data_IF_474845230934
#
_entry.id   IF_474845230934
#
_cell.length_a   1.000
_cell.length_b   1.000
_cell.length_c   1.000
_cell.angle_alpha   90.00
_cell.angle_beta   90.00
_cell.angle_gamma   90.00
#
_symmetry.space_group_name_H-M   'P 1'
#
loop_
_entity.id
_entity.type
_entity.pdbx_description
1 polymer ?
#
# COMPACT_ATOMS: atom_id res chain seq x y z
N UNK A 1 -3.04 15.65 -8.88
CA UNK A 1 -2.21 15.63 -10.21
C UNK A 1 -3.48 16.32 -11.29
N UNK A 2 -2.78 17.10 -12.35
CA UNK A 2 -3.97 17.98 -13.30
C UNK A 2 -4.00 17.25 -14.12
N UNK A 3 -5.09 16.65 -14.48
CA UNK A 3 -5.63 15.63 -15.53
C UNK A 3 -4.91 15.60 -17.20
N UNK A 4 -5.05 17.20 -17.74
CA UNK A 4 -4.55 17.90 -18.89
C UNK A 4 -3.05 17.43 -18.83
N UNK A 5 -2.61 17.34 -17.68
CA UNK A 5 -1.06 17.32 -18.09
C UNK A 5 -0.45 15.73 -17.36
N UNK A 6 -1.35 14.99 -17.16
CA UNK A 6 -0.71 13.98 -16.62
C UNK A 6 -0.92 12.22 -17.51
N UNK A 7 -0.15 11.73 -17.91
CA UNK A 7 0.24 10.59 -18.34
C UNK A 7 -0.82 9.26 -18.31
N UNK A 8 -1.27 8.82 -18.33
CA UNK A 8 -2.72 7.71 -17.45
C UNK A 8 -1.26 6.50 -16.68
N UNK A 9 -0.50 6.23 -17.36
CA UNK A 9 1.20 4.99 -16.62
C UNK A 9 1.42 5.93 -15.89
N UNK A 10 1.55 7.62 -15.47
CA UNK A 10 1.79 7.62 -14.54
C UNK A 10 1.16 7.76 -13.31
N UNK A 11 -0.25 8.26 -13.50
CA UNK A 11 -1.32 8.74 -13.23
C UNK A 11 -1.64 7.34 -12.10
N UNK A 12 -1.48 6.12 -12.67
CA UNK A 12 -1.97 4.75 -12.56
C UNK A 12 -1.23 4.01 -11.50
N UNK A 13 0.53 4.71 -11.23
CA UNK A 13 1.40 4.14 -10.25
C UNK A 13 1.31 5.34 -9.00
N UNK A 14 1.11 6.43 -9.55
CA UNK A 14 0.81 7.68 -7.99
C UNK A 14 -1.03 7.48 -7.57
N UNK A 15 -1.42 6.45 -7.90
CA UNK A 15 -2.95 7.03 -7.84
C UNK A 15 -3.45 6.42 -5.84
N UNK A 16 -4.37 6.61 -5.33
CA UNK A 16 -4.65 6.09 -4.16
C UNK A 16 -4.59 4.66 -3.81
N UNK A 17 -5.20 4.19 -4.86
CA UNK A 17 -5.13 2.68 -4.87
C UNK A 17 -4.17 1.85 -5.39
N UNK A 18 -3.37 2.50 -6.19
CA UNK A 18 -1.57 1.93 -5.99
C UNK A 18 -0.79 2.44 -4.86
N UNK A 19 -1.13 3.38 -3.72
CA UNK A 19 -0.76 3.43 -2.59
C UNK A 19 -0.74 2.89 -1.79
N UNK A 20 -2.25 2.28 -1.73
CA UNK A 20 -2.71 1.71 -0.52
C UNK A 20 -2.93 -0.13 -0.89
N UNK A 21 -2.57 -0.32 -2.08
CA UNK A 21 -1.99 -1.83 -2.58
C UNK A 21 -0.73 -1.81 -1.85
N UNK A 22 0.52 -1.13 -1.94
CA UNK A 22 1.54 -0.93 -1.95
C UNK A 22 1.82 -1.16 -0.04
N UNK A 23 0.76 -0.05 0.60
CA UNK A 23 1.42 -0.03 2.13
C UNK A 23 0.87 -1.62 2.43
N UNK A 24 -0.35 -2.13 2.03
CA UNK A 24 -1.14 -3.68 2.13
C UNK A 24 0.18 -4.78 2.15
N UNK A 25 1.02 -4.96 1.14
CA UNK A 25 2.05 -5.68 0.44
C UNK A 25 3.09 -5.27 2.02
N UNK A 26 3.27 -4.41 1.88
CA UNK A 26 4.63 -3.71 3.03
C UNK A 26 3.80 -4.57 4.88
N UNK A 27 2.85 -4.00 4.94
CA UNK A 27 2.18 -4.90 6.30
C UNK A 27 2.34 -6.44 6.65
N UNK A 28 1.76 -6.83 4.92
CA UNK A 28 1.37 -8.52 5.11
C UNK A 28 3.22 -8.87 5.21
N UNK A 29 4.31 -8.01 4.32
CA UNK A 29 5.39 -8.83 4.49
C UNK A 29 6.07 -8.74 6.23
N UNK A 30 5.91 -8.10 6.84
CA UNK A 30 6.23 -7.69 7.97
C UNK A 30 5.48 -8.89 9.05
N UNK A 31 3.97 -8.60 9.06
CA UNK A 31 3.20 -9.87 8.82
C UNK A 31 3.96 -11.17 8.92
N UNK A 32 4.45 -11.64 8.04
CA UNK A 32 4.59 -12.91 7.50
C UNK A 32 6.41 -13.38 8.50
N UNK A 33 7.02 -12.21 8.23
CA UNK A 33 8.30 -12.33 9.34
C UNK A 33 8.00 -12.19 10.94
N UNK A 34 7.16 -12.01 10.91
CA UNK A 34 6.94 -11.98 12.40
C UNK A 34 5.87 -13.33 12.65
N UNK A 35 5.22 -13.77 11.95
CA UNK A 35 4.61 -15.45 12.30
C UNK A 35 5.83 -16.38 12.23
N UNK A 36 6.78 -16.12 11.21
CA UNK A 36 8.08 -16.64 10.69
C UNK A 36 9.02 -16.91 12.36
N UNK A 37 8.90 -15.70 13.02
CA UNK A 37 9.43 -15.56 14.23
C UNK A 37 8.85 -16.09 16.01
N UNK A 38 7.40 -16.49 15.71
CA UNK A 38 6.20 -16.82 16.56
C UNK A 38 5.96 -15.92 17.17
N UNK A 39 6.08 -14.47 16.89
CA UNK A 39 4.95 -13.48 17.48
C UNK A 39 3.74 -12.82 16.75
N UNK A 40 3.36 -13.51 15.71
CA UNK A 40 2.22 -13.84 15.46
C UNK A 40 1.17 -14.94 15.13
N UNK A 41 0.45 -15.38 15.00
CA UNK A 41 -0.37 -16.73 14.84
C UNK A 41 -0.05 -16.87 13.36
N UNK A 42 0.64 -18.40 12.86
CA UNK A 42 0.46 -18.21 11.72
C UNK A 42 -0.70 -18.55 11.15
N UNK A 43 -0.49 -18.17 9.62
CA UNK A 43 -1.97 -17.87 8.57
C UNK A 43 -2.88 -16.61 8.65
N UNK A 44 -2.06 -15.41 9.63
CA UNK A 44 -3.00 -14.40 9.84
C UNK A 44 -2.99 -13.01 8.27
N UNK A 45 -1.22 -13.38 8.27
CA UNK A 45 -1.24 -12.90 6.39
C UNK A 45 -1.92 -13.39 5.43
N UNK A 46 -1.91 -14.70 5.52
CA UNK A 46 -2.52 -15.50 4.04
C UNK A 46 -3.92 -15.22 4.12
N UNK A 47 -4.64 -15.15 5.75
CA UNK A 47 -5.83 -15.03 5.57
C UNK A 47 -6.38 -13.39 5.53
N UNK A 48 -5.74 -12.27 5.85
CA UNK A 48 -5.65 -10.66 5.18
C UNK A 48 -5.83 -10.76 4.10
N UNK A 49 -4.50 -11.15 3.58
CA UNK A 49 -4.09 -11.33 1.66
C UNK A 49 -5.52 -11.59 0.86
N UNK A 50 -6.06 -12.64 2.03
CA UNK A 50 -7.51 -13.36 1.01
C UNK A 50 -8.39 -12.41 0.66
N UNK A 51 -8.24 -11.95 1.62
CA UNK A 51 -9.83 -11.00 2.30
C UNK A 51 -9.49 -9.59 1.90
N UNK A 52 -8.54 -9.00 1.65
CA UNK A 52 -8.45 -7.50 1.10
C UNK A 52 -7.67 -7.30 0.14
N UNK A 53 -6.65 -7.98 -0.32
CA UNK A 53 -6.24 -7.88 -2.01
C UNK A 53 -7.59 -7.30 -2.86
N UNK A 54 -7.27 -6.63 -3.50
CA UNK A 54 -7.64 -6.59 -4.64
C UNK A 54 -9.52 -5.43 -4.13
N UNK A 55 -9.23 -5.50 -2.91
CA UNK A 55 -10.81 -5.21 -2.06
C UNK A 55 -11.00 -3.99 -1.52
N UNK A 56 -9.38 -3.26 -1.32
CA UNK A 56 -9.39 -1.83 -0.81
C UNK A 56 -10.05 -0.75 -1.83
N UNK A 57 -11.17 0.17 -0.84
CA UNK A 57 -11.47 1.25 -1.48
C UNK A 57 -10.85 2.56 -1.15
N UNK A 58 -10.14 3.48 -1.74
CA UNK A 58 -9.69 4.35 -0.93
C UNK A 58 -10.49 5.47 0.12
N UNK A 59 -11.87 5.77 -1.10
CA UNK A 59 -12.77 6.10 -0.38
C UNK A 59 -13.46 6.33 0.98
N UNK A 60 -13.70 4.87 1.08
CA UNK A 60 -13.49 4.18 2.48
C UNK A 60 -12.54 5.23 3.29
N UNK A 61 -11.26 4.64 3.18
CA UNK A 61 -10.25 4.90 3.60
C UNK A 61 -10.21 6.36 4.34
N UNK A 62 -9.71 7.23 3.28
CA UNK A 62 -10.16 9.00 3.56
C UNK A 62 -11.76 8.83 4.31
N UNK A 63 -12.78 8.67 4.12
CA UNK A 63 -13.86 8.68 5.18
C UNK A 63 -13.21 8.24 6.42
N UNK A 64 -12.70 7.11 7.10
CA UNK A 64 -12.01 7.19 8.25
C UNK A 64 -10.95 7.90 8.33
N UNK A 65 -10.22 8.37 7.44
CA UNK A 65 -9.02 9.35 8.14
C UNK A 65 -9.68 10.27 8.40
N UNK A 66 -10.92 11.34 7.69
CA UNK A 66 -11.45 12.19 8.22
C UNK A 66 -11.72 12.25 9.64
N UNK A 67 -12.33 11.51 10.28
CA UNK A 67 -12.33 11.03 11.69
C UNK A 67 -11.38 10.78 12.72
N UNK A 68 -10.73 10.01 11.97
CA UNK A 68 -8.88 9.65 12.63
C UNK A 68 -7.69 10.71 12.85
N UNK A 69 -7.75 11.57 11.49
CA UNK A 69 -6.79 12.32 11.59
C UNK A 69 -5.53 11.75 11.44
N UNK A 70 -5.72 10.13 11.12
CA UNK A 70 -4.51 9.52 10.63
C UNK A 70 -4.21 8.54 9.91
N UNK A 71 -3.61 9.08 8.50
CA UNK A 71 -4.12 7.57 7.43
C UNK A 71 -3.56 6.39 7.47
N UNK A 72 -2.25 6.32 8.23
CA UNK A 72 -1.66 4.46 8.52
C UNK A 72 -2.84 3.89 9.08
N UNK A 73 -3.76 4.79 10.45
CA UNK A 73 -4.33 3.96 10.97
C UNK A 73 -6.19 4.10 10.61
N UNK A 74 -6.26 4.87 9.10
CA UNK A 74 -7.84 4.92 8.48
C UNK A 74 -7.35 3.77 7.88
N UNK A 75 -6.21 3.86 7.02
CA UNK A 75 -5.98 2.83 6.49
C UNK A 75 -5.93 1.14 7.25
N UNK A 76 -5.78 0.60 8.16
CA UNK A 76 -5.69 -0.22 8.88
C UNK A 76 -7.06 -1.08 9.59
N UNK A 77 -7.23 0.80 9.89
CA UNK A 77 -9.25 0.10 9.74
C UNK A 77 -10.11 -0.53 9.07
N UNK A 78 -9.78 0.36 7.77
CA UNK A 78 -10.44 -0.32 6.98
C UNK A 78 -9.95 -2.07 6.48
N UNK A 79 -8.32 -2.20 6.49
CA UNK A 79 -8.17 -3.90 6.23
C UNK A 79 -8.77 -4.77 7.13
N UNK A 80 -9.24 -3.63 8.77
CA UNK A 80 -10.05 -4.75 9.54
C UNK A 80 -10.95 -4.87 8.97
N UNK A 81 -11.73 -3.85 8.73
CA UNK A 81 -13.03 -3.80 8.15
C UNK A 81 -13.50 -5.12 6.87
N UNK A 82 -12.68 -5.43 6.49
CA UNK A 82 -12.45 -6.43 5.23
C UNK A 82 -12.23 -7.82 5.82
N UNK A 83 -10.81 -8.18 6.76
CA UNK A 83 -10.41 -9.03 7.38
C UNK A 83 -10.69 -9.47 8.36
N UNK A 84 -11.19 -8.78 9.10
CA UNK A 84 -11.87 -9.18 10.77
C UNK A 84 -10.46 -9.10 11.81
N UNK A 85 -10.61 -10.06 12.91
CA UNK A 85 -9.63 -10.31 13.33
C UNK A 85 -8.29 -10.55 13.02
N UNK A 86 -8.05 -11.22 12.14
CA UNK A 86 -6.75 -11.54 11.62
C UNK A 86 -5.60 -10.19 11.27
N UNK A 87 -6.45 -9.05 11.24
CA UNK A 87 -5.60 -8.01 10.86
C UNK A 87 -5.64 -6.93 11.34
N UNK A 88 -6.12 -7.50 13.03
CA UNK A 88 -5.30 -6.98 14.39
C UNK A 88 -3.44 -6.95 14.52
N UNK A 89 -2.99 -7.93 13.82
CA UNK A 89 -1.64 -8.66 14.29
C UNK A 89 -0.90 -7.52 13.05
N UNK A 90 -1.43 -7.16 12.00
CA UNK A 90 -1.05 -5.84 11.39
C UNK A 90 -0.19 -4.89 11.95
N UNK A 91 0.56 -4.20 11.26
CA UNK A 91 1.32 -2.84 12.11
C UNK A 91 2.23 -3.36 13.46
N UNK A 92 2.56 -4.61 13.83
CA UNK A 92 2.74 -5.18 15.01
C UNK A 92 4.44 -4.54 15.63
N UNK A 93 4.82 -3.74 15.96
CA UNK A 93 6.21 -3.20 15.64
C UNK A 93 6.75 -2.17 15.30
N UNK A 94 5.55 -1.77 14.06
CA UNK A 94 6.17 -0.60 12.93
C UNK A 94 5.85 0.62 13.35
N UNK A 95 6.22 1.71 12.97
CA UNK A 95 5.83 3.37 12.63
C UNK A 95 4.93 3.63 11.74
N UNK A 96 4.49 4.65 11.08
CA UNK A 96 3.98 4.83 10.30
C UNK A 96 4.96 5.54 9.34
N UNK A 97 5.98 5.98 9.75
CA UNK A 97 7.00 6.00 8.39
C UNK A 97 7.61 5.15 7.99
N UNK A 98 7.39 4.02 8.55
CA UNK A 98 8.39 2.96 8.30
C UNK A 98 7.61 1.93 7.21
N UNK A 99 5.66 2.28 6.87
CA UNK A 99 5.25 1.81 5.95
C UNK A 99 4.67 3.13 4.79
N UNK A 100 5.17 4.35 5.23
CA UNK A 100 5.13 5.37 4.30
C UNK A 100 6.35 5.61 3.26
N UNK A 101 7.69 5.63 4.01
CA UNK A 101 8.62 5.66 3.58
C UNK A 101 9.11 4.51 2.24
N UNK A 102 8.75 3.37 2.75
CA UNK A 102 9.34 2.19 2.00
C UNK A 102 7.92 1.89 0.75
N UNK A 103 7.02 2.35 0.70
CA UNK A 103 6.30 2.56 -0.20
C UNK A 103 6.17 3.87 -1.04
N UNK A 104 6.89 4.81 -0.30
CA UNK A 104 7.41 5.88 -1.17
C UNK A 104 8.38 5.37 -2.23
N UNK A 105 9.14 4.68 -1.90
CA UNK A 105 10.43 4.20 -2.59
C UNK A 105 9.93 3.06 -3.72
N UNK A 106 9.06 2.45 -3.57
CA UNK A 106 8.53 1.57 -3.92
C UNK A 106 7.72 2.03 -5.21
N UNK A 107 7.10 2.91 -4.94
CA UNK A 107 6.86 3.91 -5.87
C UNK A 107 7.62 4.38 -6.68
N UNK A 108 8.64 4.68 -6.97
CA UNK A 108 9.90 5.41 -7.47
C UNK A 108 10.62 4.67 -8.43
N UNK A 109 10.21 3.10 -7.66
CA UNK A 109 11.27 2.13 -9.09
C UNK A 109 10.02 2.43 -10.62
N UNK A 110 8.92 1.81 -10.50
CA UNK A 110 8.19 1.62 -11.95
C UNK A 110 8.10 3.08 -12.03
N UNK A 111 8.08 4.48 -12.04
CA UNK A 111 8.37 5.32 -11.94
C UNK A 111 9.15 5.77 -12.48
N UNK A 112 10.52 5.65 -12.30
CA UNK A 112 11.47 5.75 -12.63
C UNK A 112 11.86 4.58 -14.15
N UNK A 113 11.18 3.79 -13.87
CA UNK A 113 11.58 3.04 -14.99
C UNK A 113 10.86 3.32 -16.38
N UNK A 114 9.82 3.73 -16.04
CA UNK A 114 8.81 4.29 -16.74
C UNK A 114 9.49 5.17 -17.86
N UNK A 115 9.75 6.15 -16.94
CA UNK A 115 10.56 7.60 -17.88
C UNK A 115 11.87 7.46 -18.08
N UNK A 116 12.61 6.34 -17.77
CA UNK A 116 14.23 6.11 -18.66
C UNK A 116 13.56 4.98 -20.26
N UNK A 117 12.72 4.34 -20.20
CA UNK A 117 12.00 4.05 -21.56
C UNK A 117 12.13 4.70 -22.38
N UNK A 118 10.60 6.11 -22.00
CA UNK A 118 10.62 7.21 -22.67
C UNK A 118 12.05 7.89 -22.80
N UNK A 119 13.13 8.02 -22.52
CA UNK A 119 14.10 8.82 -22.74
C UNK A 119 15.13 8.43 -23.53
N UNK A 120 15.30 7.22 -23.66
CA UNK A 120 15.42 6.19 -24.44
C UNK A 120 14.73 5.84 -25.75
N UNK A 121 13.75 5.81 -25.50
CA UNK A 121 12.70 6.28 -27.05
C UNK A 121 13.08 7.49 -27.52
N UNK A 122 13.25 8.75 -27.10
CA UNK A 122 13.76 9.92 -27.40
C UNK A 122 15.29 9.94 -28.45
N UNK A 123 16.22 9.19 -27.76
CA UNK A 123 17.70 9.48 -28.37
C UNK A 123 17.92 8.46 -29.72
N UNK A 124 17.02 7.53 -29.67
CA UNK A 124 16.68 6.66 -30.84
C UNK A 124 16.41 7.22 -32.03
N UNK A 125 15.75 8.75 -32.24
CA UNK A 125 14.83 9.41 -33.11
C UNK A 125 16.22 10.21 -33.94
#
# INVERSE_FOLDING_TARGET
MIDRYSRPELTAIWSDGARFALWLEIELAVCEAMEARGRVPTGSAATVRERATGKLDPKRILEIEAITRHDVIAFLTHVEELAGEPARWLHLGMTSSDVLDTALDGTFIPAGAHLMVHWLSLIHI
#
